data_IF_225026447398
#
_entry.id   IF_225026447398
#
_cell.length_a   1.000
_cell.length_b   1.000
_cell.length_c   1.000
_cell.angle_alpha   90.00
_cell.angle_beta   90.00
_cell.angle_gamma   90.00
#
_symmetry.space_group_name_H-M   'P 1'
#
loop_
_entity.id
_entity.type
_entity.pdbx_description
1 polymer ?
#
# COMPACT_ATOMS: atom_id res chain seq x y z
N UNK A 1 -11.65 6.69 0.54
CA UNK A 1 -11.12 5.83 0.11
C UNK A 1 -11.04 4.50 1.84
N UNK A 2 -11.49 5.13 2.37
CA UNK A 2 -11.58 4.14 3.70
C UNK A 2 -12.88 3.42 3.97
N UNK A 3 -13.48 4.03 3.63
CA UNK A 3 -15.11 3.85 3.10
C UNK A 3 -15.18 2.59 2.04
N UNK A 4 -14.10 2.78 0.57
CA UNK A 4 -14.50 1.53 0.05
C UNK A 4 -13.27 0.64 1.13
N UNK A 5 -12.39 0.46 1.72
CA UNK A 5 -11.72 -0.67 2.63
C UNK A 5 -12.81 -1.45 3.33
N UNK A 6 -13.76 -0.50 4.08
CA UNK A 6 -14.52 -1.27 5.00
C UNK A 6 -15.54 -2.03 3.91
N UNK A 7 -16.23 -1.38 3.14
CA UNK A 7 -17.01 -1.98 2.06
C UNK A 7 -16.33 -3.32 1.55
N UNK A 8 -14.90 -3.50 0.96
CA UNK A 8 -14.61 -4.34 0.91
C UNK A 8 -14.08 -5.81 1.53
N UNK A 9 -14.14 -4.94 3.23
CA UNK A 9 -14.02 -5.79 4.40
C UNK A 9 -14.74 -6.37 4.23
N UNK A 10 -15.91 -6.02 4.97
CA UNK A 10 -17.20 -6.31 5.50
C UNK A 10 -17.93 -7.13 4.31
N UNK A 11 -18.41 -5.95 3.71
CA UNK A 11 -19.51 -6.28 2.43
C UNK A 11 -18.92 -7.49 1.32
N UNK A 12 -17.65 -7.21 0.84
CA UNK A 12 -17.25 -8.21 -0.25
C UNK A 12 -16.46 -9.09 0.08
N UNK A 13 -16.29 -8.76 1.29
CA UNK A 13 -15.05 -9.81 2.33
C UNK A 13 -14.09 -10.42 1.37
N UNK A 14 -13.38 -9.55 0.42
CA UNK A 14 -12.05 -9.74 -0.49
C UNK A 14 -10.76 -9.17 0.48
N UNK A 15 -11.35 -8.90 1.52
CA UNK A 15 -9.73 -8.55 2.54
C UNK A 15 -8.61 -9.66 3.01
N UNK A 16 -7.57 -9.41 3.49
CA UNK A 16 -7.02 -10.70 4.75
C UNK A 16 -6.25 -9.89 5.94
N UNK A 17 -6.29 -10.41 6.64
CA UNK A 17 -5.23 -9.62 8.23
C UNK A 17 -4.23 -9.29 7.60
N UNK A 18 -3.83 -9.66 6.79
CA UNK A 18 -2.53 -8.91 5.91
C UNK A 18 -2.40 -7.45 5.93
N UNK A 19 -3.87 -7.34 4.57
CA UNK A 19 -4.40 -6.03 4.55
C UNK A 19 -4.59 -5.23 5.69
N UNK A 20 -5.37 -5.99 6.25
CA UNK A 20 -6.54 -5.00 7.07
C UNK A 20 -5.30 -4.09 8.42
N UNK A 21 -4.06 -5.15 8.57
CA UNK A 21 -3.20 -4.51 9.77
C UNK A 21 -2.19 -3.96 8.66
N UNK A 22 -2.18 -4.12 7.46
CA UNK A 22 -1.09 -2.83 6.46
C UNK A 22 -2.17 -1.59 6.63
N UNK A 23 -3.24 -1.54 5.94
CA UNK A 23 -4.43 -0.26 6.30
C UNK A 23 -4.06 0.76 7.39
N UNK A 24 -4.40 -0.47 8.28
CA UNK A 24 -3.99 0.59 9.99
C UNK A 24 -2.88 0.94 10.01
N UNK A 25 -1.82 0.24 9.54
CA UNK A 25 -0.62 0.91 9.81
C UNK A 25 -0.09 2.48 8.74
N UNK A 26 -0.68 2.23 7.59
CA UNK A 26 -0.67 3.70 7.02
C UNK A 26 -2.00 4.64 7.63
N UNK A 27 -2.65 4.22 7.80
CA UNK A 27 -3.65 5.36 8.46
C UNK A 27 -2.94 5.85 9.37
N UNK A 28 -2.30 5.12 10.36
CA UNK A 28 -1.29 5.13 11.87
C UNK A 28 -0.46 6.23 11.36
N UNK A 29 0.57 6.16 10.34
CA UNK A 29 1.52 7.00 10.06
C UNK A 29 1.20 8.15 9.01
N UNK A 30 0.24 8.53 8.80
CA UNK A 30 0.26 9.79 8.45
C UNK A 30 -0.90 9.42 6.82
N UNK A 31 -1.28 8.48 6.28
CA UNK A 31 -2.27 8.16 5.12
C UNK A 31 -3.55 8.98 5.60
N UNK A 32 -4.28 9.95 4.55
CA UNK A 32 -5.42 10.49 4.74
C UNK A 32 -6.21 9.36 4.49
N UNK A 33 -6.00 8.19 3.54
CA UNK A 33 -6.96 7.34 3.10
C UNK A 33 -6.23 5.95 2.64
N UNK A 34 -6.53 5.12 3.12
CA UNK A 34 -5.80 3.83 3.19
C UNK A 34 -6.84 2.51 2.31
N UNK A 35 -6.81 1.72 0.99
CA UNK A 35 -7.18 0.90 1.01
C UNK A 35 -6.77 -0.67 0.29
N UNK A 36 -6.97 -1.68 0.05
CA UNK A 36 -6.28 -2.82 -0.46
C UNK A 36 -7.19 -2.13 -1.96
N UNK A 37 -5.83 -3.16 -3.15
CA UNK A 37 -5.95 -2.45 -4.07
C UNK A 37 -5.71 -3.98 -5.15
N UNK A 38 -6.31 -4.24 -6.58
CA UNK A 38 -6.59 -5.64 -7.01
C UNK A 38 -7.61 -6.13 -6.34
N UNK A 39 -7.51 -7.50 -6.95
CA UNK A 39 -8.62 -8.59 -6.60
C UNK A 39 -8.86 -8.31 -4.72
N UNK A 40 -8.06 -8.42 -4.16
CA UNK A 40 -8.04 -8.72 -2.67
C UNK A 40 -7.44 -10.37 -2.57
N UNK A 41 -8.02 -10.48 -1.27
CA UNK A 41 -7.38 -12.05 -0.26
C UNK A 41 -5.62 -11.80 -0.52
N UNK A 42 -4.96 -10.90 -0.55
CA UNK A 42 -3.59 -10.33 -0.24
C UNK A 42 -2.74 -9.50 -1.52
N UNK A 43 -1.69 -9.66 -1.54
CA UNK A 43 -1.65 -8.61 -2.65
C UNK A 43 -1.09 -6.80 -1.69
N UNK A 44 -1.34 -6.18 -2.63
CA UNK A 44 -1.24 -4.82 -2.73
C UNK A 44 -2.34 -4.08 -1.56
N UNK A 45 -1.85 -2.61 -1.00
CA UNK A 45 -2.56 -1.73 -0.75
C UNK A 45 -1.79 -0.54 -1.55
N UNK A 46 -2.97 0.61 -1.48
CA UNK A 46 -3.24 2.08 -1.71
C UNK A 46 -3.12 2.77 -0.62
N UNK A 47 -2.42 3.76 -0.68
CA UNK A 47 -2.50 4.97 0.79
C UNK A 47 -2.28 5.94 -0.04
N UNK A 48 -2.84 7.29 0.38
CA UNK A 48 -3.04 8.58 -0.29
C UNK A 48 -2.07 9.40 1.22
N UNK A 49 -0.89 9.82 0.95
CA UNK A 49 0.14 10.26 1.65
C UNK A 49 0.05 11.64 1.52
N UNK A 50 0.28 12.84 2.24
CA UNK A 50 0.67 14.25 2.19
C UNK A 50 2.20 14.12 1.75
N UNK A 51 2.33 15.14 0.87
CA UNK A 51 3.78 14.62 0.21
C UNK A 51 4.99 15.31 1.29
N UNK A 52 5.06 16.23 1.77
CA UNK A 52 6.12 16.66 3.62
C UNK A 52 5.80 15.28 4.10
N UNK A 53 4.97 14.67 4.55
CA UNK A 53 4.92 13.35 5.17
C UNK A 53 5.45 11.91 4.42
N UNK A 54 5.78 12.52 3.78
CA UNK A 54 6.47 10.84 2.69
C UNK A 54 7.23 10.32 3.28
N UNK A 55 8.68 10.85 3.48
CA UNK A 55 9.72 9.93 3.99
C UNK A 55 9.58 9.07 5.28
N UNK A 56 9.24 10.24 6.07
CA UNK A 56 8.45 9.66 7.09
C UNK A 56 7.86 8.42 7.51
N UNK A 57 6.37 8.65 6.47
CA UNK A 57 5.47 7.02 6.59
C UNK A 57 6.63 6.13 5.83
N UNK A 58 7.37 6.11 4.98
CA UNK A 58 7.94 4.91 4.07
C UNK A 58 9.24 4.20 4.94
N UNK A 59 9.11 4.96 6.26
CA UNK A 59 10.30 4.43 6.88
C UNK A 59 9.65 3.98 8.00
N UNK A 60 8.40 4.69 8.94
CA UNK A 60 7.85 4.32 9.93
C UNK A 60 6.81 2.58 9.06
N UNK A 61 6.05 2.90 8.59
CA UNK A 61 5.39 1.78 7.69
C UNK A 61 6.44 -0.04 7.45
N UNK A 62 8.09 0.70 7.20
CA UNK A 62 8.85 -0.59 6.71
C UNK A 62 9.27 -1.13 7.81
N UNK A 63 8.99 -0.26 9.06
CA UNK A 63 9.83 -0.39 10.46
C UNK A 63 8.71 -1.50 11.14
N UNK A 64 7.55 -1.28 10.84
CA UNK A 64 5.70 -1.54 11.95
C UNK A 64 5.72 -2.42 10.62
N UNK A 65 5.80 -2.95 9.49
CA UNK A 65 5.35 -3.80 8.78
C UNK A 65 6.29 -4.85 8.48
N UNK A 66 6.87 -4.66 7.38
CA UNK A 66 7.82 -5.50 6.64
C UNK A 66 9.34 -5.91 7.61
N UNK A 67 9.25 -4.59 8.89
CA UNK A 67 10.49 -5.38 9.44
C UNK A 67 10.57 -6.79 10.78
N UNK A 68 9.27 -6.48 10.94
CA UNK A 68 8.71 -7.45 12.34
C UNK A 68 8.69 -8.95 11.91
N UNK A 69 8.89 -9.20 10.57
CA UNK A 69 9.11 -10.33 10.09
C UNK A 69 10.14 -10.70 9.06
N UNK A 70 11.00 -11.95 9.30
CA UNK A 70 11.75 -12.16 8.51
C UNK A 70 11.32 -12.70 7.22
N UNK A 71 10.68 -13.16 6.63
CA UNK A 71 9.78 -13.64 5.50
C UNK A 71 9.52 -12.15 4.52
N UNK A 72 8.66 -11.14 5.65
CA UNK A 72 8.50 -9.80 4.83
C UNK A 72 9.88 -9.15 4.99
N UNK A 73 10.86 -8.99 5.27
CA UNK A 73 11.67 -8.49 5.79
C UNK A 73 12.78 -8.36 4.14
N UNK A 74 13.13 -9.65 3.51
CA UNK A 74 13.71 -10.23 2.64
C UNK A 74 12.57 -9.52 1.13
N UNK A 75 11.99 -9.17 0.80
CA UNK A 75 10.34 -7.99 0.24
C UNK A 75 10.48 -6.62 0.31
N UNK A 76 10.95 -6.25 1.66
CA UNK A 76 11.18 -5.01 2.10
C UNK A 76 11.42 -3.85 1.13
N UNK A 77 12.70 -4.18 0.07
CA UNK A 77 13.21 -3.31 -0.77
C UNK A 77 12.41 -2.88 -2.23
N UNK A 78 11.55 -3.88 -2.42
CA UNK A 78 10.28 -3.57 -3.42
C UNK A 78 9.25 -3.21 -3.33
N UNK A 79 8.54 -3.62 -2.10
CA UNK A 79 7.21 -3.73 -1.33
C UNK A 79 6.47 -2.65 -1.23
N UNK A 80 7.34 -1.87 -0.96
CA UNK A 80 6.70 -0.15 -0.56
C UNK A 80 7.68 0.97 -1.21
N UNK A 81 7.07 1.77 -2.02
CA UNK A 81 7.42 2.44 -2.89
C UNK A 81 6.04 3.79 -3.42
N UNK A 82 6.69 4.65 -3.46
CA UNK A 82 6.11 6.44 -4.06
C UNK A 82 5.63 5.96 -5.47
N UNK A 83 4.13 6.30 -5.91
CA UNK A 83 4.35 6.64 -7.36
C UNK A 83 3.17 8.13 -7.69
N UNK A 84 3.41 8.17 -8.98
CA UNK A 84 2.72 9.06 -9.70
C UNK A 84 1.77 8.66 -10.91
N UNK A 85 0.77 9.15 -11.45
CA UNK A 85 -0.03 8.79 -12.67
C UNK A 85 1.09 8.71 -13.70
N UNK A 86 1.07 7.52 -14.46
CA UNK A 86 1.78 7.11 -15.49
C UNK A 86 1.44 7.31 -16.91
N UNK A 87 2.33 7.10 -17.85
CA UNK A 87 1.87 7.14 -19.37
C UNK A 87 1.50 5.51 -19.66
N UNK A 88 0.75 5.66 -20.46
CA UNK A 88 -0.05 4.24 -20.88
C UNK A 88 1.15 3.96 -21.48
N UNK A 89 0.84 2.70 -22.48
CA UNK A 89 1.55 1.63 -23.61
C UNK A 89 1.54 2.67 -25.00
N UNK A 90 3.28 2.41 -24.91
CA UNK A 90 3.75 3.52 -26.07
C UNK A 90 4.52 1.88 -26.86
N UNK A 91 5.30 2.97 -28.32
CA UNK A 91 6.14 1.76 -29.25
C UNK A 91 7.84 2.49 -29.15
N UNK A 92 8.70 2.21 -28.69
CA UNK A 92 9.55 2.85 -28.66
C UNK A 92 10.37 2.13 -30.31
N UNK A 93 10.51 3.28 -31.00
CA UNK A 93 11.08 2.88 -32.48
C UNK A 93 12.81 3.57 -32.48
N UNK A 94 13.21 2.74 -33.06
CA UNK A 94 14.98 3.02 -32.69
C UNK A 94 15.00 4.25 -34.63
N UNK A 95 15.93 4.91 -34.51
CA UNK A 95 16.03 5.76 -36.12
C UNK A 95 16.99 5.48 -36.74
#
# INVERSE_FOLDING_TARGET
MNQSYISCREMYECSCPELDRLVDICLQFGAVGSRLTGAGWGGCTVSMVPTDKLDTFLKDVKNAYYQTDSQRLALGKNSLFATKPGRGALVFVEA
#
